data_IF_036930205220
#
_entry.id   IF_036930205220
#
_cell.length_a   1.000
_cell.length_b   1.000
_cell.length_c   1.000
_cell.angle_alpha   90.00
_cell.angle_beta   90.00
_cell.angle_gamma   90.00
#
_symmetry.space_group_name_H-M   'P 1'
#
loop_
_entity.id
_entity.type
_entity.pdbx_description
1 polymer ?
#
# COMPACT_ATOMS: atom_id res chain seq x y z
N UNK A 1 -10.38 -15.74 0.92
CA UNK A 1 -9.24 -16.24 0.54
C UNK A 1 -8.47 -14.82 0.57
N UNK A 2 -7.50 -14.94 1.86
CA UNK A 2 -7.05 -13.45 2.01
C UNK A 2 -5.32 -13.93 0.96
N UNK A 3 -4.92 -12.91 0.26
CA UNK A 3 -3.45 -12.49 -0.87
C UNK A 3 -2.86 -11.94 -0.39
N UNK A 4 -1.64 -11.87 -0.35
CA UNK A 4 -0.81 -11.22 0.48
C UNK A 4 0.31 -11.32 -0.79
N UNK A 5 0.87 -9.69 -1.34
CA UNK A 5 1.66 -9.47 -2.20
C UNK A 5 2.82 -8.67 -1.53
N UNK A 6 4.13 -8.75 -2.18
CA UNK A 6 4.87 -7.56 -1.87
C UNK A 6 4.99 -6.24 -3.26
N UNK A 7 4.81 -5.43 -3.04
CA UNK A 7 5.10 -4.17 -3.92
C UNK A 7 5.95 -3.57 -4.10
N UNK A 8 7.13 -3.63 -3.21
CA UNK A 8 7.94 -2.66 -3.36
C UNK A 8 9.31 -3.95 -3.39
N UNK A 9 9.87 -3.84 -4.18
CA UNK A 9 11.04 -4.67 -4.36
C UNK A 9 12.64 -4.38 -3.96
N UNK A 10 12.64 -3.11 -3.76
CA UNK A 10 13.72 -2.71 -3.64
C UNK A 10 14.04 -1.34 -2.66
N UNK A 11 15.12 -0.81 -1.85
CA UNK A 11 15.33 0.34 -1.23
C UNK A 11 15.28 1.37 -1.91
N UNK A 12 15.32 1.64 -3.44
CA UNK A 12 14.73 2.69 -4.39
C UNK A 12 13.92 2.17 -5.38
N UNK A 13 12.43 2.06 -4.79
CA UNK A 13 11.52 1.37 -6.01
C UNK A 13 11.20 2.48 -6.66
N UNK A 14 11.11 1.63 -8.42
CA UNK A 14 10.77 2.39 -9.26
C UNK A 14 9.28 2.47 -9.17
N UNK A 15 8.59 3.69 -9.53
CA UNK A 15 7.52 4.45 -9.43
C UNK A 15 6.60 3.42 -10.35
N UNK A 16 6.81 3.15 -11.78
CA UNK A 16 6.53 2.92 -12.42
C UNK A 16 6.18 1.09 -12.50
N UNK A 17 6.89 0.76 -11.55
CA UNK A 17 7.06 -1.02 -11.76
C UNK A 17 5.96 -1.09 -9.88
N UNK A 18 6.00 -0.31 -9.25
CA UNK A 18 4.99 -0.28 -8.41
C UNK A 18 3.41 0.31 -8.81
N UNK A 19 3.40 0.83 -9.50
CA UNK A 19 2.34 1.06 -9.80
C UNK A 19 1.61 -0.07 -11.23
N UNK A 20 2.37 -0.54 -11.84
CA UNK A 20 2.21 -2.09 -12.23
C UNK A 20 1.64 -2.91 -11.37
N UNK A 21 2.28 -3.08 -9.98
CA UNK A 21 1.93 -4.35 -9.39
C UNK A 21 1.16 -4.21 -8.77
N UNK A 22 0.40 -2.65 -8.18
CA UNK A 22 -0.60 -2.30 -7.05
C UNK A 22 -1.70 -2.34 -8.31
N UNK A 23 -1.74 -2.47 -9.70
CA UNK A 23 -2.97 -2.60 -10.65
C UNK A 23 -2.71 -4.65 -10.31
N UNK A 24 -1.66 -4.85 -10.78
CA UNK A 24 -1.75 -6.60 -10.81
C UNK A 24 -2.59 -7.34 -9.88
N UNK A 25 -1.90 -7.03 -8.22
CA UNK A 25 -2.72 -7.27 -7.34
C UNK A 25 -3.94 -7.09 -7.08
N UNK A 26 -4.43 -6.00 -7.24
CA UNK A 26 -5.61 -5.41 -6.50
C UNK A 26 -6.83 -5.47 -7.45
N UNK A 27 -6.24 -5.63 -8.80
CA UNK A 27 -7.35 -5.26 -10.65
C UNK A 27 -8.85 -5.70 -9.41
N UNK A 28 -8.82 -6.81 -8.76
CA UNK A 28 -10.34 -7.52 -8.02
C UNK A 28 -10.71 -7.14 -7.10
N UNK A 29 -9.58 -6.89 -6.16
CA UNK A 29 -10.61 -6.31 -4.93
C UNK A 29 -10.94 -5.15 -4.51
N UNK A 30 -11.91 -5.65 -3.74
CA UNK A 30 -12.90 -4.21 -2.80
C UNK A 30 -12.47 -3.89 -2.08
N UNK A 31 -11.39 -4.62 -0.78
CA UNK A 31 -10.64 -4.64 -0.15
C UNK A 31 -9.18 -4.40 0.07
N UNK A 32 -8.42 -3.50 0.88
CA UNK A 32 -6.64 -3.89 0.77
C UNK A 32 -6.04 -3.10 2.15
N UNK A 33 -5.51 -4.65 2.49
CA UNK A 33 -4.68 -3.91 3.85
C UNK A 33 -2.90 -3.66 3.04
N UNK A 34 -2.80 -2.12 2.92
CA UNK A 34 -1.17 -1.67 3.10
C UNK A 34 -0.91 -1.67 4.67
N UNK A 35 1.00 -2.31 4.73
CA UNK A 35 1.20 -2.95 5.90
C UNK A 35 2.47 -1.99 4.80
N UNK A 36 2.95 -1.12 6.22
CA UNK A 36 3.63 -0.09 6.05
C UNK A 36 5.30 0.13 7.00
N UNK A 37 6.26 -0.86 7.09
CA UNK A 37 7.29 -0.32 8.03
C UNK A 37 7.68 1.01 8.38
N UNK A 38 7.81 1.05 9.39
CA UNK A 38 8.88 2.70 9.97
C UNK A 38 9.78 2.26 8.93
N UNK A 39 10.20 3.36 8.13
CA UNK A 39 11.25 3.21 7.22
C UNK A 39 11.96 4.12 7.67
N UNK A 40 13.12 4.24 7.57
CA UNK A 40 14.01 5.82 7.90
C UNK A 40 13.31 7.14 7.32
N UNK A 41 12.44 7.01 6.26
CA UNK A 41 12.05 7.81 5.40
C UNK A 41 10.40 8.12 6.33
N UNK A 42 10.02 9.18 6.93
CA UNK A 42 8.98 9.34 7.43
C UNK A 42 7.79 9.87 6.74
N UNK A 43 7.70 9.08 5.57
CA UNK A 43 6.41 9.68 5.05
C UNK A 43 5.89 7.99 5.10
N UNK A 44 4.38 8.33 5.62
CA UNK A 44 3.29 7.76 5.98
C UNK A 44 2.68 7.74 4.43
N UNK A 45 2.52 8.42 4.04
CA UNK A 45 1.63 7.74 2.36
C UNK A 45 2.47 7.64 1.47
N UNK A 46 3.43 6.52 1.55
CA UNK A 46 4.34 6.19 0.60
C UNK A 46 3.67 5.63 -0.79
N UNK A 47 4.92 5.45 -1.82
CA UNK A 47 4.36 5.59 -2.99
C UNK A 47 3.16 4.54 -3.69
N UNK A 48 3.49 3.12 -2.17
CA UNK A 48 2.10 2.22 -2.54
C UNK A 48 0.65 3.03 -2.19
N UNK A 49 0.71 3.58 -1.00
CA UNK A 49 -0.29 4.58 -0.56
C UNK A 49 -0.97 5.18 -1.58
N UNK A 50 -0.02 6.11 -2.40
CA UNK A 50 -0.29 6.78 -3.55
C UNK A 50 -0.89 6.25 -4.39
N UNK A 51 -0.39 5.02 -5.22
CA UNK A 51 -0.85 4.31 -6.05
C UNK A 51 -2.40 3.37 -6.10
N UNK A 52 -2.01 2.94 -5.39
CA UNK A 52 -3.69 2.72 -4.04
C UNK A 52 -4.75 3.42 -4.44
N UNK A 53 -4.50 5.10 -4.17
CA UNK A 53 -5.43 5.95 -4.03
C UNK A 53 -5.28 6.20 -5.78
N UNK A 54 -4.33 6.80 -6.29
CA UNK A 54 -4.73 7.02 -7.72
C UNK A 54 -5.70 5.44 -8.37
N UNK A 55 -5.63 4.53 -8.10
CA UNK A 55 -6.12 3.26 -8.77
C UNK A 55 -7.73 3.34 -8.11
N UNK A 56 -8.96 4.00 -7.64
CA UNK A 56 -10.15 4.29 -6.85
C UNK A 56 -9.92 4.00 -5.46
N UNK A 57 -8.80 3.57 -4.87
CA UNK A 57 -9.25 3.09 -3.41
C UNK A 57 -9.01 4.17 -2.33
N UNK A 58 -10.64 4.48 -1.45
CA UNK A 58 -9.98 5.61 -0.23
C UNK A 58 -9.28 4.76 0.99
N UNK A 59 -8.47 5.00 1.54
CA UNK A 59 -7.88 4.99 2.67
C UNK A 59 -9.88 5.07 4.00
N UNK A 60 -9.65 4.02 4.75
CA UNK A 60 -10.93 4.13 5.66
C UNK A 60 -10.12 3.87 6.91
N UNK A 61 -9.02 3.31 7.33
CA UNK A 61 -8.80 3.09 8.54
C UNK A 61 -7.56 3.28 8.56
N UNK A 62 -6.51 3.43 9.93
CA UNK A 62 -4.63 3.52 10.02
C UNK A 62 -4.84 3.37 11.54
N UNK A 63 -4.16 1.60 11.22
CA UNK A 63 -3.99 1.52 12.52
C UNK A 63 -2.10 1.16 12.96
N UNK A 64 -2.03 2.23 13.81
CA UNK A 64 -0.46 2.33 14.11
C UNK A 64 -0.08 1.13 15.34
N UNK A 65 0.76 0.79 14.21
CA UNK A 65 1.87 -0.34 15.50
C UNK A 65 3.28 0.00 16.09
N UNK A 66 2.79 0.74 16.95
CA UNK A 66 4.26 1.95 17.60
C UNK A 66 5.60 1.00 17.66
N UNK A 67 6.41 1.26 17.41
CA UNK A 67 7.54 1.06 16.57
C UNK A 67 7.54 0.15 15.68
N UNK A 68 7.33 -0.23 14.60
CA UNK A 68 6.61 -1.13 13.69
C UNK A 68 6.48 -0.43 12.79
N UNK A 69 5.65 -0.31 12.73
CA UNK A 69 4.46 0.22 11.37
C UNK A 69 3.09 0.46 11.30
N UNK A 70 2.65 1.31 10.18
CA UNK A 70 1.31 1.37 10.35
C UNK A 70 0.82 0.28 9.23
N UNK A 71 -0.71 0.09 9.47
CA UNK A 71 -1.21 -0.71 8.41
C UNK A 71 -2.03 -0.08 8.63
N UNK A 72 -2.94 0.33 6.73
CA UNK A 72 -3.72 1.35 6.25
C UNK A 72 -4.85 0.21 5.47
N UNK A 73 -6.04 0.49 6.28
CA UNK A 73 -7.24 -0.09 5.11
C UNK A 73 -7.79 0.94 4.54
N UNK A 74 -8.03 0.11 2.98
CA UNK A 74 -8.62 0.82 1.85
C UNK A 74 -9.75 0.12 1.27
N UNK A 75 -10.70 0.99 0.88
CA UNK A 75 -11.94 0.25 0.23
C UNK A 75 -12.22 0.59 -1.30
N UNK A 76 -12.46 0.10 -2.24
CA UNK A 76 -12.34 0.43 -3.82
C UNK A 76 -13.48 1.40 -3.42
N UNK A 77 -14.26 2.42 -4.44
CA UNK A 77 -15.06 3.09 -4.69
C UNK A 77 -15.47 3.00 -5.94
#
# INVERSE_FOLDING_TARGET
QVKTAGVLDSFNPNPSQVSTKVKEQTGTADKVFLFQYLSPITDREGLAFQELSKSGFVNTAIYDFQGVGFIYEFKRL
#
